data_IF_616690715261
#
_entry.id   IF_616690715261
#
_cell.length_a   1.000
_cell.length_b   1.000
_cell.length_c   1.000
_cell.angle_alpha   90.00
_cell.angle_beta   90.00
_cell.angle_gamma   90.00
#
_symmetry.space_group_name_H-M   'P 1'
#
loop_
_entity.id
_entity.type
_entity.pdbx_description
1 polymer ?
#
# COMPACT_ATOMS: atom_id res chain seq x y z
N UNK A 1 -0.12 -4.27 -40.05
CA UNK A 1 0.41 -5.02 -39.15
C UNK A 1 -0.49 -4.66 -37.45
N UNK A 2 -1.28 -6.03 -37.47
CA UNK A 2 -1.92 -6.21 -36.11
C UNK A 2 -1.71 -7.16 -35.14
N UNK A 3 -0.34 -7.33 -34.76
CA UNK A 3 0.39 -8.67 -33.89
C UNK A 3 0.63 -7.99 -32.23
N UNK A 4 -0.19 -7.17 -32.02
CA UNK A 4 -0.14 -6.08 -30.56
C UNK A 4 -0.93 -6.80 -29.29
N UNK A 5 -1.95 -6.86 -30.05
CA UNK A 5 -3.03 -6.81 -28.61
C UNK A 5 -3.42 -8.60 -28.66
N UNK A 6 -3.10 -9.55 -29.15
CA UNK A 6 -3.30 -10.74 -28.60
C UNK A 6 -2.19 -11.38 -27.29
N UNK A 7 -1.42 -10.39 -27.71
CA UNK A 7 -0.16 -10.73 -26.88
C UNK A 7 0.41 -9.79 -25.57
N UNK A 8 -0.70 -8.96 -25.62
CA UNK A 8 -1.07 -8.50 -23.85
C UNK A 8 -2.37 -8.97 -22.92
N UNK A 9 -3.13 -10.03 -23.40
CA UNK A 9 -3.99 -10.71 -22.71
C UNK A 9 -3.39 -12.36 -22.01
N UNK A 10 -2.50 -12.55 -23.09
CA UNK A 10 -1.84 -14.02 -22.28
C UNK A 10 -0.54 -13.25 -21.20
N UNK A 11 0.00 -12.30 -20.49
CA UNK A 11 0.75 -11.88 -19.50
C UNK A 11 -0.38 -11.68 -18.16
N UNK A 12 -1.69 -11.48 -18.64
CA UNK A 12 -2.48 -11.80 -16.89
C UNK A 12 -2.98 -12.58 -16.23
N UNK A 13 -2.92 -13.89 -17.29
CA UNK A 13 -3.51 -14.84 -16.56
C UNK A 13 -2.58 -15.53 -15.63
N UNK A 14 -1.43 -15.26 -15.38
CA UNK A 14 -0.26 -15.96 -14.61
C UNK A 14 0.03 -15.67 -13.14
N UNK A 15 -1.50 -15.22 -12.57
CA UNK A 15 -1.05 -14.95 -11.23
C UNK A 15 -2.25 -15.93 -10.46
N UNK A 16 -2.15 -17.09 -11.10
CA UNK A 16 -2.82 -17.97 -10.15
C UNK A 16 -2.06 -17.84 -9.02
N UNK A 17 -2.49 -17.06 -7.30
CA UNK A 17 -1.93 -17.79 -6.09
C UNK A 17 -2.22 -19.27 -6.05
N UNK A 18 -0.85 -19.68 -5.65
CA UNK A 18 -0.46 -20.78 -5.11
C UNK A 18 -1.18 -20.26 -3.22
N UNK A 19 -2.16 -20.74 -3.35
CA UNK A 19 -2.84 -20.63 -1.76
C UNK A 19 -1.54 -21.87 -1.24
N UNK A 20 -0.94 -21.69 -0.55
CA UNK A 20 -0.02 -22.75 0.32
C UNK A 20 -1.24 -23.11 1.34
N UNK A 21 -1.57 -24.96 0.49
CA UNK A 21 -2.48 -24.95 1.63
C UNK A 21 -1.96 -25.43 3.07
N UNK A 22 -2.27 -24.49 4.19
CA UNK A 22 -1.78 -25.26 5.24
C UNK A 22 -2.11 -26.51 5.30
N UNK A 23 -1.39 -27.61 5.08
CA UNK A 23 -1.38 -29.06 5.53
C UNK A 23 -1.01 -29.13 6.83
N UNK A 24 -1.56 -29.71 7.47
CA UNK A 24 -1.31 -30.06 8.61
C UNK A 24 0.34 -30.41 8.78
N UNK A 25 1.24 -29.74 9.10
CA UNK A 25 2.89 -29.90 9.62
C UNK A 25 3.07 -30.89 10.91
N UNK A 26 3.79 -32.06 10.82
CA UNK A 26 3.57 -32.48 12.32
C UNK A 26 5.65 -32.32 12.22
N UNK A 27 5.44 -31.10 13.67
CA UNK A 27 6.47 -30.76 13.96
C UNK A 27 7.49 -32.37 14.57
N UNK A 28 8.75 -32.22 14.19
CA UNK A 28 9.85 -33.07 14.64
C UNK A 28 10.62 -32.77 15.61
N UNK A 29 11.24 -32.91 16.63
CA UNK A 29 12.76 -32.89 17.15
C UNK A 29 13.49 -34.06 17.64
N UNK A 30 14.88 -34.15 18.42
CA UNK A 30 15.26 -34.98 18.85
C UNK A 30 15.22 -35.15 20.19
N UNK A 31 14.66 -35.77 20.97
CA UNK A 31 15.07 -35.69 22.24
C UNK A 31 15.62 -36.32 23.01
N UNK A 32 15.99 -36.01 24.06
CA UNK A 32 17.38 -36.49 25.03
C UNK A 32 17.64 -37.58 25.19
N UNK A 33 16.77 -38.78 24.88
CA UNK A 33 17.27 -40.34 24.59
C UNK A 33 17.32 -40.26 23.29
N UNK A 34 17.61 -39.62 22.00
CA UNK A 34 18.23 -40.15 21.06
C UNK A 34 16.80 -40.07 20.08
N UNK A 35 15.91 -40.16 20.56
CA UNK A 35 14.79 -40.78 19.49
C UNK A 35 13.77 -39.60 18.90
N UNK A 36 12.87 -39.56 17.68
CA UNK A 36 12.40 -38.54 17.44
C UNK A 36 11.30 -38.17 17.85
N UNK A 37 10.61 -37.20 18.63
CA UNK A 37 9.13 -36.93 19.12
C UNK A 37 8.39 -36.16 18.32
N UNK A 38 7.58 -36.14 17.62
CA UNK A 38 6.56 -36.27 16.79
C UNK A 38 5.06 -35.04 17.21
N UNK A 39 4.88 -34.15 17.30
CA UNK A 39 3.92 -32.89 17.88
C UNK A 39 3.24 -31.91 17.08
N UNK A 40 1.39 -31.98 16.64
CA UNK A 40 1.19 -30.91 15.81
C UNK A 40 1.24 -29.79 15.98
N UNK A 41 2.10 -29.23 17.30
CA UNK A 41 2.57 -28.11 17.88
C UNK A 41 4.25 -27.79 17.91
N UNK A 42 4.82 -27.25 17.64
CA UNK A 42 6.42 -27.12 17.27
C UNK A 42 6.78 -26.91 19.16
N UNK A 43 7.68 -27.82 19.51
CA UNK A 43 8.95 -27.83 20.80
C UNK A 43 8.74 -26.28 21.31
N UNK A 44 8.22 -26.05 22.80
CA UNK A 44 8.40 -25.13 23.18
C UNK A 44 7.44 -23.65 22.74
N UNK A 45 6.72 -24.19 21.55
CA UNK A 45 6.26 -22.84 21.14
C UNK A 45 7.41 -22.17 19.76
N UNK A 46 8.46 -22.69 19.75
CA UNK A 46 9.63 -22.42 18.76
C UNK A 46 9.68 -23.38 17.71
N UNK A 47 9.65 -22.40 16.34
CA UNK A 47 9.75 -23.40 15.20
C UNK A 47 10.79 -23.81 14.47
N UNK A 48 11.92 -22.71 15.30
CA UNK A 48 13.15 -22.95 14.74
C UNK A 48 13.71 -24.08 15.83
N UNK A 49 13.44 -24.44 16.38
CA UNK A 49 13.57 -25.59 17.27
C UNK A 49 13.46 -26.65 17.04
N UNK A 50 12.20 -26.73 16.36
CA UNK A 50 11.97 -28.19 15.10
C UNK A 50 11.76 -27.90 13.98
N UNK A 51 11.88 -29.24 13.59
CA UNK A 51 11.71 -29.35 11.80
C UNK A 51 10.01 -29.69 11.51
N UNK A 52 9.86 -29.86 10.27
CA UNK A 52 8.45 -30.20 9.79
C UNK A 52 8.98 -31.67 9.31
N UNK A 53 7.57 -32.50 9.34
CA UNK A 53 7.52 -33.55 8.12
C UNK A 53 5.87 -33.79 7.52
N UNK A 54 6.30 -33.76 6.38
CA UNK A 54 5.25 -34.03 5.61
C UNK A 54 5.14 -34.92 5.58
N UNK A 55 4.05 -35.47 6.09
CA UNK A 55 3.58 -36.93 6.06
C UNK A 55 3.13 -37.74 4.72
N UNK A 56 2.61 -36.93 3.94
CA UNK A 56 2.06 -37.27 2.71
C UNK A 56 2.98 -37.65 1.44
N UNK A 57 4.41 -37.10 2.01
CA UNK A 57 5.50 -37.02 0.75
C UNK A 57 6.70 -37.59 1.41
N UNK A 58 6.27 -38.15 3.18
CA UNK A 58 7.79 -38.62 3.73
C UNK A 58 8.88 -37.78 3.82
N UNK A 59 8.78 -36.21 2.94
CA UNK A 59 9.91 -35.65 3.44
C UNK A 59 9.80 -34.90 5.01
N UNK A 60 11.30 -34.91 5.61
CA UNK A 60 11.91 -34.12 6.45
C UNK A 60 12.50 -32.79 5.95
N UNK A 61 11.57 -31.52 6.45
CA UNK A 61 12.36 -30.73 6.65
C UNK A 61 13.28 -30.30 7.83
N UNK A 62 14.18 -29.74 7.63
CA UNK A 62 15.13 -29.50 9.26
C UNK A 62 14.86 -28.58 9.30
N UNK A 63 15.10 -27.88 10.99
CA UNK A 63 15.13 -26.09 11.68
C UNK A 63 15.56 -25.55 11.03
N UNK A 64 15.25 -24.66 10.57
CA UNK A 64 15.80 -23.06 9.96
C UNK A 64 16.93 -22.67 11.56
N UNK A 65 18.28 -23.06 11.14
CA UNK A 65 18.80 -22.13 12.26
C UNK A 65 18.85 -20.78 12.27
N UNK A 66 18.51 -19.90 13.79
CA UNK A 66 18.50 -18.85 13.21
C UNK A 66 19.36 -17.64 12.78
N UNK A 67 18.22 -17.15 11.80
CA UNK A 67 19.21 -15.75 10.83
C UNK A 67 20.25 -15.35 11.85
N UNK A 68 21.75 -15.43 11.77
CA UNK A 68 22.05 -14.50 12.66
C UNK A 68 22.51 -13.27 11.87
N UNK A 69 21.44 -12.19 11.85
CA UNK A 69 21.90 -11.17 10.78
C UNK A 69 23.02 -10.61 11.52
N UNK A 70 24.13 -10.09 11.11
CA UNK A 70 25.16 -9.64 11.63
C UNK A 70 24.77 -8.45 11.15
N UNK A 71 24.53 -7.80 12.39
CA UNK A 71 24.36 -6.12 12.35
C UNK A 71 25.69 -5.38 12.46
N UNK A 72 26.40 -5.08 11.45
CA UNK A 72 27.24 -4.33 11.28
C UNK A 72 26.54 -2.93 11.56
N UNK A 73 27.54 -2.35 12.43
CA UNK A 73 27.42 -1.26 13.25
C UNK A 73 26.53 -1.02 14.78
N UNK A 74 27.17 0.05 15.14
CA UNK A 74 26.81 0.52 16.87
C UNK A 74 25.18 0.23 16.76
N UNK A 75 24.10 0.21 18.05
CA UNK A 75 23.05 0.43 17.87
C UNK A 75 22.86 2.03 17.96
N UNK A 76 23.69 2.81 18.07
CA UNK A 76 23.99 4.47 17.96
C UNK A 76 23.78 5.10 16.75
N UNK A 77 24.61 3.89 15.53
CA UNK A 77 24.92 4.65 14.60
C UNK A 77 23.49 3.86 13.46
N UNK A 78 22.72 3.16 14.01
CA UNK A 78 21.34 2.91 13.27
C UNK A 78 20.60 3.63 13.63
N UNK A 79 20.22 4.15 15.24
CA UNK A 79 19.42 5.50 15.33
C UNK A 79 20.12 6.67 14.88
N UNK A 80 21.18 7.05 14.05
CA UNK A 80 21.77 8.11 13.70
C UNK A 80 21.46 8.28 12.48
N UNK A 81 21.25 6.94 11.46
CA UNK A 81 20.61 6.64 9.88
C UNK A 81 19.06 6.77 9.76
N UNK A 82 18.37 6.18 11.06
CA UNK A 82 16.98 6.53 11.44
C UNK A 82 16.95 8.24 11.25
N UNK A 83 17.35 8.52 11.83
CA UNK A 83 17.12 9.41 12.15
C UNK A 83 17.35 10.62 11.34
N UNK A 84 18.15 10.41 10.41
CA UNK A 84 18.76 11.34 9.04
C UNK A 84 17.41 10.98 8.12
N UNK A 85 17.68 10.04 7.92
CA UNK A 85 16.04 9.37 6.98
C UNK A 85 14.90 10.44 7.01
N UNK A 86 14.43 10.07 8.57
CA UNK A 86 13.06 10.74 9.26
C UNK A 86 13.05 12.50 8.68
N UNK A 87 14.45 12.79 8.52
CA UNK A 87 14.68 14.42 8.53
C UNK A 87 14.90 14.69 6.96
N UNK A 88 15.24 13.90 6.22
CA UNK A 88 14.86 14.05 4.95
C UNK A 88 13.57 13.68 4.73
N UNK A 89 12.56 12.67 4.97
CA UNK A 89 11.26 12.78 4.62
C UNK A 89 10.13 13.55 5.22
N UNK A 90 10.52 14.50 6.48
CA UNK A 90 10.11 15.10 7.05
C UNK A 90 9.97 16.76 5.96
N UNK A 91 11.39 16.81 5.24
CA UNK A 91 11.99 17.83 4.38
C UNK A 91 11.32 18.25 3.29
N UNK A 92 10.61 16.65 2.63
CA UNK A 92 9.90 16.56 1.47
C UNK A 92 8.34 16.29 1.82
N UNK A 93 7.90 16.23 2.78
CA UNK A 93 6.43 16.03 3.17
C UNK A 93 6.21 17.78 3.29
N UNK A 94 7.31 18.25 4.02
CA UNK A 94 6.82 20.07 4.51
C UNK A 94 6.75 20.43 2.78
N UNK A 95 7.79 20.35 1.81
CA UNK A 95 8.11 20.85 0.34
C UNK A 95 6.67 20.31 -0.15
N UNK A 96 5.85 19.37 0.30
CA UNK A 96 4.60 18.72 -1.16
C UNK A 96 3.68 19.43 -0.26
N UNK A 97 3.55 19.57 1.24
CA UNK A 97 2.46 20.91 1.90
C UNK A 97 2.30 21.39 1.25
N UNK A 98 3.67 22.18 0.74
CA UNK A 98 3.40 24.23 0.62
C UNK A 98 2.96 24.09 -1.14
N UNK A 99 3.59 23.11 -1.86
CA UNK A 99 2.74 22.72 -2.80
C UNK A 99 1.57 22.78 -3.06
N UNK A 100 1.24 21.60 -2.00
CA UNK A 100 -0.65 21.37 -2.01
C UNK A 100 -1.42 23.06 -1.21
N UNK A 101 -0.94 23.57 -0.45
CA UNK A 101 -1.52 24.67 -0.41
C UNK A 101 -1.72 25.96 -1.48
N UNK A 102 -0.56 25.86 -2.13
CA UNK A 102 -0.56 26.73 -3.13
C UNK A 102 -1.60 26.24 -4.48
N UNK A 103 -1.55 25.00 -4.57
CA UNK A 103 -2.23 24.67 -5.69
C UNK A 103 -3.84 24.66 -5.45
N UNK A 104 -4.15 24.43 -3.50
CA UNK A 104 -5.73 24.25 -3.61
C UNK A 104 -5.85 25.63 -3.77
N UNK A 105 -5.15 26.98 -3.19
CA UNK A 105 -5.34 28.55 -3.33
C UNK A 105 -5.77 29.00 -4.53
N UNK A 106 -4.65 28.66 -5.26
CA UNK A 106 -5.17 28.80 -7.28
C UNK A 106 -6.23 28.29 -7.56
N UNK A 107 -6.41 26.87 -7.60
CA UNK A 107 -7.94 25.89 -7.69
C UNK A 107 -8.99 27.41 -6.90
N UNK A 108 -8.49 27.21 -5.75
CA UNK A 108 -10.16 28.09 -4.81
C UNK A 108 -10.38 29.51 -5.30
N UNK A 109 -9.43 30.39 -5.95
CA UNK A 109 -9.29 31.39 -7.01
C UNK A 109 -9.84 30.93 -8.18
N UNK A 110 -9.37 30.03 -8.63
CA UNK A 110 -10.07 29.71 -10.29
C UNK A 110 -11.45 29.52 -10.16
N UNK A 111 -11.85 28.20 -9.13
CA UNK A 111 -13.09 28.08 -9.11
C UNK A 111 -14.32 29.33 -9.16
N UNK A 112 -13.60 30.23 -8.28
CA UNK A 112 -14.79 31.64 -7.92
C UNK A 112 -14.58 32.05 -8.96
N UNK A 113 -13.51 32.57 -9.75
CA UNK A 113 -13.17 33.14 -11.12
C UNK A 113 -14.21 32.48 -12.14
N UNK A 114 -14.35 31.02 -12.32
CA UNK A 114 -15.33 30.41 -13.04
C UNK A 114 -16.83 30.65 -13.42
N UNK A 115 -17.21 30.23 -11.66
CA UNK A 115 -18.34 30.22 -11.12
C UNK A 115 -19.09 31.97 -11.15
N UNK A 116 -18.35 32.91 -11.46
CA UNK A 116 -18.96 34.41 -11.49
C UNK A 116 -19.03 34.69 -12.96
N UNK A 117 -17.90 34.09 -13.75
CA UNK A 117 -17.95 34.33 -15.23
C UNK A 117 -19.57 33.44 -15.74
N UNK A 118 -19.63 31.99 -15.24
CA UNK A 118 -20.65 31.23 -15.70
C UNK A 118 -21.90 32.33 -15.24
N UNK A 119 -21.91 32.95 -14.19
CA UNK A 119 -23.10 33.42 -13.70
C UNK A 119 -23.87 35.02 -14.25
N UNK A 120 -22.51 35.67 -14.80
CA UNK A 120 -22.34 36.18 -15.86
C UNK A 120 -23.12 36.11 -17.52
N UNK A 121 -22.74 35.19 -17.41
CA UNK A 121 -23.29 34.08 -18.62
C UNK A 121 -24.87 33.69 -19.18
N UNK A 122 -24.90 33.39 -17.90
CA UNK A 122 -26.18 33.15 -17.64
C UNK A 122 -27.25 34.43 -17.55
N UNK A 123 -26.61 35.43 -17.02
CA UNK A 123 -27.45 36.86 -16.97
C UNK A 123 -27.69 36.90 -18.22
N UNK A 124 -26.85 36.73 -19.35
CA UNK A 124 -26.86 37.75 -20.56
C UNK A 124 -27.78 36.94 -21.58
N UNK A 125 -27.65 35.53 -21.19
CA UNK A 125 -28.11 34.43 -22.08
C UNK A 125 -29.63 34.58 -22.51
N UNK A 126 -30.03 34.52 -23.69
CA UNK A 126 -31.17 34.48 -23.96
C UNK A 126 -32.21 33.34 -24.09
N UNK A 127 -32.60 32.17 -22.82
CA UNK A 127 -32.59 31.02 -23.27
C UNK A 127 -33.66 31.01 -22.07
N UNK A 128 -34.82 29.63 -22.42
CA UNK A 128 -35.97 29.85 -22.12
C UNK A 128 -35.76 29.47 -20.22
N UNK A 129 -34.78 28.70 -19.96
CA UNK A 129 -34.74 28.47 -18.67
C UNK A 129 -33.54 29.02 -17.93
N UNK A 130 -33.38 30.15 -18.39
CA UNK A 130 -32.41 31.72 -17.63
C UNK A 130 -32.00 31.24 -16.26
N UNK A 131 -33.66 31.56 -15.39
CA UNK A 131 -34.11 31.65 -14.21
C UNK A 131 -33.49 30.43 -13.12
N UNK A 132 -33.15 29.30 -13.68
CA UNK A 132 -32.26 27.90 -13.53
C UNK A 132 -31.24 27.97 -13.31
N UNK A 133 -30.46 28.40 -14.48
CA UNK A 133 -28.93 28.44 -14.97
C UNK A 133 -28.54 29.82 -13.63
N UNK A 134 -29.43 31.01 -13.71
CA UNK A 134 -28.91 31.88 -12.42
C UNK A 134 -28.95 31.13 -11.29
N UNK A 135 -30.02 30.34 -10.60
CA UNK A 135 -29.94 30.02 -9.42
C UNK A 135 -29.26 28.66 -9.20
N UNK A 136 -28.87 28.28 -10.30
CA UNK A 136 -27.53 27.01 -10.25
C UNK A 136 -26.16 28.08 -9.73
N UNK A 137 -25.66 28.96 -10.68
CA UNK A 137 -24.71 29.04 -10.51
C UNK A 137 -24.52 30.76 -9.18
N UNK A 138 -25.38 30.74 -9.02
CA UNK A 138 -25.64 32.06 -7.63
C UNK A 138 -25.32 30.64 -6.50
N UNK A 139 -25.52 28.94 -6.73
CA UNK A 139 -25.49 28.02 -5.68
C UNK A 139 -23.75 28.06 -5.84
N UNK A 140 -23.45 27.58 -6.90
CA UNK A 140 -22.11 27.34 -7.29
C UNK A 140 -20.74 28.76 -6.48
N UNK A 141 -21.20 30.25 -7.18
CA UNK A 141 -20.57 31.19 -6.52
C UNK A 141 -20.97 31.43 -5.06
N UNK A 142 -21.75 30.68 -4.13
CA UNK A 142 -21.99 30.85 -2.84
C UNK A 142 -20.60 29.67 -2.38
N UNK A 143 -20.30 28.22 -2.98
CA UNK A 143 -20.18 27.46 -2.51
C UNK A 143 -18.39 27.59 -2.75
N UNK A 144 -18.13 28.05 -3.98
CA UNK A 144 -16.66 28.49 -4.07
C UNK A 144 -15.94 29.91 -4.33
N UNK A 145 -16.69 30.98 -3.78
CA UNK A 145 -16.22 32.26 -3.93
C UNK A 145 -16.25 32.62 -1.81
N UNK A 146 -17.12 31.84 -0.92
CA UNK A 146 -17.12 31.86 -0.01
C UNK A 146 -16.11 31.19 1.19
#
# INVERSE_FOLDING_TARGET
MHITRFARLLLVSGMLVSGSVSVAEVYTWKNKSGGNSYSDVPQNLKISQSGTVNIRTRTVTPPTPPKTEAADGSLADKQKDLNDAVAAENKKIEEQNKKIEEENRLQKESNCKIARMNRQFAETARIANRDEFVKRYDADVAKFCN
#
